data_IF_732361269544
#
_entry.id   IF_732361269544
#
_cell.length_a   1.000
_cell.length_b   1.000
_cell.length_c   1.000
_cell.angle_alpha   90.00
_cell.angle_beta   90.00
_cell.angle_gamma   90.00
#
_symmetry.space_group_name_H-M   'P 1'
#
loop_
_entity.id
_entity.type
_entity.pdbx_description
1 polymer ?
#
# COMPACT_ATOMS: atom_id res chain seq x y z
N UNK A 1 -29.64 -11.06 -14.78
CA UNK A 1 -28.72 -11.42 -15.47
C UNK A 1 -27.33 -11.75 -14.35
N UNK A 2 -27.52 -13.38 -13.67
CA UNK A 2 -26.17 -13.58 -13.36
C UNK A 2 -24.60 -12.86 -13.42
N UNK A 3 -24.40 -12.39 -12.94
CA UNK A 3 -22.71 -12.43 -13.48
C UNK A 3 -22.28 -13.21 -12.38
N UNK A 4 -21.37 -14.33 -12.92
CA UNK A 4 -20.93 -15.28 -12.36
C UNK A 4 -19.47 -14.11 -12.47
N UNK A 5 -18.76 -13.91 -10.76
CA UNK A 5 -17.98 -12.71 -10.88
C UNK A 5 -16.90 -14.50 -10.01
N UNK A 6 -16.26 -15.06 -11.40
CA UNK A 6 -14.65 -15.54 -10.14
C UNK A 6 -14.66 -14.85 -9.48
N UNK A 7 -14.41 -14.53 -8.06
CA UNK A 7 -13.20 -13.68 -7.63
C UNK A 7 -12.18 -13.96 -7.85
N UNK A 8 -11.03 -13.58 -8.89
CA UNK A 8 -9.72 -14.27 -8.93
C UNK A 8 -8.60 -13.98 -7.52
N UNK A 9 -8.60 -14.42 -6.52
CA UNK A 9 -7.28 -14.31 -5.66
C UNK A 9 -6.41 -12.97 -6.16
N UNK A 10 -6.14 -12.31 -5.84
CA UNK A 10 -4.67 -11.71 -6.21
C UNK A 10 -3.12 -11.87 -6.02
N UNK A 11 -2.32 -12.17 -6.85
CA UNK A 11 -1.02 -12.87 -6.68
C UNK A 11 -0.17 -11.84 -6.63
N UNK A 12 1.11 -11.90 -5.05
CA UNK A 12 2.16 -11.00 -5.43
C UNK A 12 3.17 -12.01 -5.58
N UNK A 13 3.87 -11.56 -6.09
CA UNK A 13 5.46 -12.62 -6.51
C UNK A 13 6.08 -13.29 -5.23
N UNK A 14 6.39 -14.46 -5.36
CA UNK A 14 6.42 -15.75 -4.30
C UNK A 14 5.58 -15.44 -3.10
N UNK A 15 4.24 -15.31 -2.76
CA UNK A 15 3.52 -14.89 -2.29
C UNK A 15 2.11 -15.56 -2.31
N UNK A 16 2.35 -17.19 -1.85
CA UNK A 16 0.76 -17.88 -1.96
C UNK A 16 -0.25 -16.92 -0.93
N UNK A 17 -1.67 -16.77 -1.62
CA UNK A 17 -2.80 -16.20 -0.76
C UNK A 17 -3.10 -16.93 0.43
N UNK A 18 -2.79 -16.17 1.80
CA UNK A 18 -3.37 -17.18 2.88
C UNK A 18 -4.96 -16.56 3.34
N UNK A 19 -5.44 -16.46 2.46
CA UNK A 19 -6.88 -15.72 3.23
C UNK A 19 -7.97 -16.51 3.49
N UNK A 20 -7.63 -17.93 3.19
CA UNK A 20 -8.97 -18.54 3.24
C UNK A 20 -8.79 -19.28 4.72
N UNK A 21 -9.85 -19.95 5.70
CA UNK A 21 -10.41 -20.56 6.49
C UNK A 21 -9.55 -19.95 7.79
N UNK A 22 -9.91 -18.73 7.69
CA UNK A 22 -9.47 -18.00 8.85
C UNK A 22 -10.47 -18.05 10.65
N UNK A 23 -10.32 -18.05 11.33
CA UNK A 23 -10.98 -18.22 12.50
C UNK A 23 -11.25 -16.32 13.03
N UNK A 24 -12.71 -16.11 13.60
CA UNK A 24 -12.55 -15.06 13.90
C UNK A 24 -13.53 -14.74 14.97
N UNK A 25 -13.05 -13.83 16.08
CA UNK A 25 -14.12 -13.56 17.24
C UNK A 25 -13.83 -11.86 17.70
N UNK A 26 -15.15 -11.56 17.48
CA UNK A 26 -15.20 -9.90 18.04
C UNK A 26 -15.53 -9.74 19.14
N UNK A 27 -15.01 -9.45 20.29
CA UNK A 27 -14.74 -9.49 21.43
C UNK A 27 -13.05 -9.68 22.08
N UNK A 28 -12.90 -9.13 22.57
CA UNK A 28 -11.08 -9.34 23.68
C UNK A 28 -11.14 -10.66 24.67
N UNK A 29 -11.39 -11.69 23.87
CA UNK A 29 -10.77 -12.77 24.44
C UNK A 29 -10.10 -13.71 23.69
N UNK A 30 -8.77 -14.37 23.82
CA UNK A 30 -8.51 -15.33 23.40
C UNK A 30 -8.76 -16.73 23.61
N UNK A 31 -9.90 -16.84 24.71
CA UNK A 31 -10.38 -18.41 24.86
C UNK A 31 -11.06 -18.42 23.73
N UNK A 32 -10.35 -20.08 23.34
CA UNK A 32 -11.66 -20.74 22.41
C UNK A 32 -12.51 -21.71 22.56
N UNK A 33 -12.65 -21.06 24.22
CA UNK A 33 -14.44 -21.64 24.49
C UNK A 33 -15.33 -21.21 23.75
N UNK A 34 -14.91 -20.04 23.07
CA UNK A 34 -16.22 -19.50 22.32
C UNK A 34 -16.29 -19.98 20.73
N UNK A 35 -17.22 -20.56 20.24
CA UNK A 35 -16.75 -21.21 18.79
C UNK A 35 -16.97 -19.96 17.69
N UNK A 36 -15.53 -19.35 17.41
CA UNK A 36 -15.12 -18.14 16.62
C UNK A 36 -15.31 -19.17 15.12
N UNK A 37 -15.55 -17.75 14.19
CA UNK A 37 -16.80 -17.99 13.08
C UNK A 37 -15.49 -18.16 11.68
N UNK A 38 -15.50 -19.32 11.25
CA UNK A 38 -14.61 -19.46 10.31
C UNK A 38 -15.40 -18.80 8.81
N UNK A 39 -14.13 -18.06 8.56
CA UNK A 39 -14.29 -16.98 7.39
C UNK A 39 -13.13 -16.77 6.11
N UNK A 40 -13.05 -16.38 5.11
CA UNK A 40 -11.89 -15.85 4.16
C UNK A 40 -11.67 -14.49 4.16
N UNK A 41 -10.45 -14.09 4.03
CA UNK A 41 -9.78 -12.76 4.24
C UNK A 41 -10.07 -11.94 2.40
N UNK A 42 -10.63 -10.97 2.33
CA UNK A 42 -10.25 -9.40 3.30
C UNK A 42 -11.41 -9.67 3.99
N UNK A 43 -11.98 -8.89 4.98
CA UNK A 43 -12.77 -9.21 6.10
C UNK A 43 -12.87 -7.83 6.77
N UNK A 44 -14.38 -7.37 6.58
CA UNK A 44 -14.41 -6.11 7.34
C UNK A 44 -15.34 -5.96 8.48
N UNK A 45 -15.49 -6.65 9.62
CA UNK A 45 -16.95 -6.96 10.51
C UNK A 45 -17.72 -5.81 11.16
N UNK A 46 -16.91 -4.43 10.31
CA UNK A 46 -18.49 -3.35 10.96
C UNK A 46 -19.71 -3.46 9.89
N UNK A 47 -19.26 -3.64 8.59
CA UNK A 47 -20.48 -3.75 8.01
C UNK A 47 -21.05 -4.33 7.80
N UNK A 48 -21.27 -5.70 8.79
CA UNK A 48 -21.79 -6.98 9.41
C UNK A 48 -22.78 -6.41 10.76
N UNK A 49 -22.84 -5.20 11.19
CA UNK A 49 -23.23 -4.47 12.14
C UNK A 49 -24.17 -3.96 12.16
N UNK A 50 -25.56 -3.24 12.99
CA UNK A 50 -26.20 -2.95 12.41
C UNK A 50 -25.76 -1.10 12.83
N UNK A 51 -25.89 -0.24 12.25
CA UNK A 51 -26.00 0.82 12.03
C UNK A 51 -26.98 1.62 13.59
N UNK A 52 -26.00 2.82 14.07
CA UNK A 52 -26.97 2.89 15.13
C UNK A 52 -26.30 4.34 15.62
N UNK A 53 -27.28 5.46 16.30
CA UNK A 53 -27.09 6.61 16.49
C UNK A 53 -25.83 6.51 17.55
N UNK A 54 -25.65 5.51 18.18
CA UNK A 54 -25.13 5.38 19.59
C UNK A 54 -23.21 5.20 19.11
N UNK A 55 -23.45 5.08 17.83
CA UNK A 55 -21.62 5.21 16.99
C UNK A 55 -21.63 6.33 16.33
N UNK A 56 -20.42 6.71 16.10
CA UNK A 56 -19.83 7.94 15.91
C UNK A 56 -20.22 8.53 14.10
N UNK A 57 -21.15 9.60 14.27
CA UNK A 57 -21.48 10.28 12.63
C UNK A 57 -20.15 10.00 11.72
N UNK A 58 -19.10 10.34 11.75
CA UNK A 58 -18.06 10.21 11.66
C UNK A 58 -17.80 8.94 10.62
N UNK A 59 -17.92 8.06 11.08
CA UNK A 59 -17.19 6.42 11.07
C UNK A 59 -19.00 6.14 10.61
N UNK A 60 -19.74 6.18 10.00
CA UNK A 60 -20.82 5.93 9.58
C UNK A 60 -21.83 5.53 10.04
N UNK A 61 -21.85 5.76 12.12
CA UNK A 61 -22.59 5.49 12.53
C UNK A 61 -22.67 3.70 12.54
N UNK A 62 -21.26 3.31 12.39
CA UNK A 62 -21.25 1.43 12.59
C UNK A 62 -19.82 1.68 13.31
N UNK A 63 -20.13 0.36 14.53
CA UNK A 63 -19.21 0.09 15.73
C UNK A 63 -17.87 -0.43 14.89
N UNK A 64 -16.55 -0.23 16.17
CA UNK A 64 -15.80 -0.51 15.90
C UNK A 64 -15.23 -1.82 17.13
N UNK A 65 -14.49 -2.05 17.97
CA UNK A 65 -13.93 -2.70 19.19
C UNK A 65 -12.65 -3.98 18.80
N UNK A 66 -12.58 -4.31 19.30
CA UNK A 66 -11.53 -5.29 19.34
C UNK A 66 -12.21 -6.66 18.81
N UNK A 67 -10.95 -7.06 17.85
CA UNK A 67 -11.31 -8.60 16.45
C UNK A 67 -10.47 -8.95 17.00
N UNK A 68 -10.23 -10.58 17.15
CA UNK A 68 -9.24 -11.39 17.29
C UNK A 68 -9.23 -12.51 16.05
N UNK A 69 -8.23 -12.37 15.16
CA UNK A 69 -8.12 -13.61 13.82
C UNK A 69 -7.26 -14.55 14.52
N UNK A 70 -7.29 -15.74 14.05
CA UNK A 70 -7.01 -17.11 14.09
C UNK A 70 -6.58 -17.76 13.08
N UNK A 71 -5.09 -18.36 12.77
CA UNK A 71 -5.11 -19.14 11.77
C UNK A 71 -4.15 -20.14 11.80
N UNK A 72 -4.20 -21.71 11.78
CA UNK A 72 -3.49 -22.74 11.83
C UNK A 72 -3.22 -23.36 10.42
N UNK A 73 -1.69 -23.57 10.40
CA UNK A 73 -1.30 -24.06 9.29
C UNK A 73 0.46 -25.20 9.29
N UNK A 74 0.10 -25.88 8.70
CA UNK A 74 1.89 -26.80 8.69
C UNK A 74 2.09 -26.36 7.52
N UNK A 75 3.31 -25.55 8.09
CA UNK A 75 4.74 -25.62 6.67
C UNK A 75 4.76 -26.68 5.87
N UNK A 76 5.42 -26.22 4.63
CA UNK A 76 5.44 -27.13 3.76
C UNK A 76 6.81 -27.49 3.88
N UNK A 77 7.24 -29.06 4.21
CA UNK A 77 8.88 -29.07 3.73
C UNK A 77 9.55 -28.64 2.49
N UNK A 78 8.97 -28.05 1.92
CA UNK A 78 9.84 -27.26 0.78
C UNK A 78 10.44 -26.05 1.05
N UNK A 79 9.57 -25.48 2.14
CA UNK A 79 10.18 -24.26 2.66
C UNK A 79 11.53 -24.37 3.56
N UNK A 80 12.01 -25.41 3.93
CA UNK A 80 13.39 -25.57 5.07
C UNK A 80 14.19 -24.74 4.46
N UNK A 81 14.84 -23.87 4.55
CA UNK A 81 16.21 -23.00 4.50
C UNK A 81 15.91 -21.88 4.06
N UNK A 82 14.87 -22.03 4.00
CA UNK A 82 14.24 -20.56 2.81
C UNK A 82 13.73 -19.59 3.84
N UNK A 83 13.69 -18.23 3.67
CA UNK A 83 12.76 -17.45 5.21
C UNK A 83 11.68 -17.50 4.72
N UNK A 84 10.81 -17.75 5.34
CA UNK A 84 9.29 -17.80 5.38
C UNK A 84 8.75 -16.23 5.99
N UNK A 85 8.12 -15.38 5.53
CA UNK A 85 7.09 -14.42 5.75
C UNK A 85 5.69 -14.26 6.05
N UNK A 86 5.08 -13.82 6.95
CA UNK A 86 3.40 -13.28 7.11
C UNK A 86 3.79 -11.24 6.35
N UNK A 87 2.93 -11.35 5.05
CA UNK A 87 2.67 -10.24 4.72
C UNK A 87 1.08 -9.75 4.94
N UNK A 88 0.82 -8.54 5.48
CA UNK A 88 -0.77 -8.13 5.31
C UNK A 88 -0.61 -6.42 4.35
N UNK A 89 -1.59 -6.77 3.84
CA UNK A 89 -1.88 -5.90 2.69
C UNK A 89 -2.27 -4.24 3.97
N UNK A 90 -3.02 -5.03 4.84
CA UNK A 90 -3.48 -3.81 5.50
C UNK A 90 -4.41 -4.57 6.70
N UNK A 91 -4.56 -4.12 7.96
CA UNK A 91 -5.14 -4.17 8.77
C UNK A 91 -6.08 -2.73 9.87
N UNK A 92 -7.09 -2.64 9.68
CA UNK A 92 -7.17 -1.22 10.26
C UNK A 92 -8.02 -1.87 11.34
N UNK A 93 -7.68 -1.39 12.96
CA UNK A 93 -6.27 -0.70 13.02
C UNK A 93 -5.22 -1.58 14.23
N UNK A 94 -4.45 -0.39 15.01
CA UNK A 94 -3.43 -0.83 16.33
C UNK A 94 -3.64 -2.65 15.96
N UNK A 95 -2.92 -2.98 15.13
CA UNK A 95 -2.96 -4.61 14.59
C UNK A 95 -1.53 -5.17 15.91
N UNK A 96 -1.48 -6.00 16.38
CA UNK A 96 -0.83 -6.86 17.02
C UNK A 96 -0.34 -8.27 16.66
N UNK A 97 0.50 -9.09 16.56
CA UNK A 97 0.56 -10.49 15.68
C UNK A 97 1.58 -11.13 16.50
N UNK A 98 0.84 -12.68 16.57
CA UNK A 98 1.86 -13.57 16.85
C UNK A 98 1.72 -15.24 16.15
N UNK A 99 2.67 -15.44 16.38
CA UNK A 99 2.68 -16.85 15.95
C UNK A 99 3.62 -17.66 16.80
N UNK A 100 2.38 -18.93 17.37
CA UNK A 100 2.98 -20.07 18.15
C UNK A 100 3.43 -19.60 19.62
N UNK A 101 2.75 -18.44 20.01
CA UNK A 101 2.78 -17.41 21.32
C UNK A 101 3.88 -16.56 20.93
N UNK A 102 4.91 -16.87 20.22
CA UNK A 102 5.73 -15.19 20.05
C UNK A 102 4.98 -13.84 19.50
N UNK A 103 5.26 -12.98 20.17
CA UNK A 103 5.07 -11.55 19.56
C UNK A 103 6.09 -11.21 19.14
N UNK A 104 5.33 -10.89 17.12
CA UNK A 104 5.94 -10.63 15.85
C UNK A 104 5.96 -8.63 16.24
N UNK A 105 5.31 -8.04 16.72
CA UNK A 105 4.93 -6.31 16.77
C UNK A 105 3.62 -6.22 16.27
N UNK A 106 3.58 -4.56 16.53
CA UNK A 106 2.33 -3.88 16.30
C UNK A 106 2.34 -2.93 14.73
N UNK A 107 1.57 -2.61 14.68
CA UNK A 107 0.96 -1.83 13.49
C UNK A 107 0.19 -0.77 13.40
N UNK A 108 0.40 0.24 13.98
CA UNK A 108 -0.74 0.93 14.60
C UNK A 108 -1.63 1.95 13.52
N UNK A 109 -0.92 1.59 12.16
CA UNK A 109 -2.05 2.69 11.00
C UNK A 109 -2.43 1.92 10.09
N UNK A 110 -3.46 1.67 10.23
CA UNK A 110 -4.68 0.46 9.39
C UNK A 110 -4.43 0.49 8.02
N UNK A 111 -3.51 1.39 7.24
CA UNK A 111 -3.53 1.85 6.03
C UNK A 111 -2.20 1.30 4.98
N UNK A 112 -1.54 0.83 6.01
CA UNK A 112 -0.05 0.56 5.68
C UNK A 112 0.10 -1.20 5.25
N UNK A 113 0.73 -1.16 4.34
CA UNK A 113 0.81 -3.07 4.40
C UNK A 113 2.34 -3.24 5.44
N UNK A 114 2.41 -4.28 5.53
CA UNK A 114 3.75 -4.72 6.27
C UNK A 114 3.72 -6.06 6.44
N UNK A 115 5.20 -6.50 6.92
CA UNK A 115 5.68 -7.74 6.79
C UNK A 115 6.74 -8.16 8.11
N UNK A 116 6.30 -9.69 8.36
CA UNK A 116 7.79 -10.66 9.71
C UNK A 116 7.77 -11.51 8.98
N UNK A 117 8.67 -11.73 9.43
CA UNK A 117 9.99 -12.82 9.43
C UNK A 117 9.22 -13.93 10.49
N UNK A 118 8.83 -15.28 10.02
CA UNK A 118 8.18 -16.46 10.72
C UNK A 118 8.93 -17.37 11.00
N UNK A 119 10.33 -17.96 10.30
CA UNK A 119 11.39 -18.54 10.19
C UNK A 119 11.73 -19.48 11.37
N UNK A 120 12.06 -18.50 11.93
CA UNK A 120 12.71 -18.59 13.54
C UNK A 120 11.26 -19.43 14.51
N UNK A 121 10.41 -18.81 14.24
CA UNK A 121 9.52 -19.54 14.80
C UNK A 121 8.45 -20.71 14.61
N UNK A 122 8.64 -21.42 13.71
CA UNK A 122 8.04 -22.25 12.48
C UNK A 122 8.27 -23.83 13.29
N UNK A 123 7.35 -24.66 13.67
CA UNK A 123 7.11 -25.72 14.01
C UNK A 123 7.28 -26.58 12.56
N UNK A 124 8.48 -27.18 12.47
CA UNK A 124 8.13 -28.01 11.25
C UNK A 124 7.57 -29.71 11.35
N UNK A 125 6.92 -30.10 10.82
CA UNK A 125 6.02 -31.16 10.65
C UNK A 125 5.27 -31.07 11.36
N UNK A 126 4.93 -29.96 12.46
CA UNK A 126 3.45 -29.59 13.19
C UNK A 126 2.85 -28.70 12.60
N UNK A 127 1.37 -28.41 13.31
CA UNK A 127 0.55 -27.44 13.28
C UNK A 127 1.16 -26.35 13.78
N UNK A 128 0.99 -24.72 12.79
CA UNK A 128 1.63 -23.55 13.94
C UNK A 128 0.16 -22.40 13.82
N UNK A 129 0.34 -21.86 14.41
CA UNK A 129 -0.71 -20.66 14.69
C UNK A 129 -0.65 -19.59 14.40
N UNK A 130 -0.98 -18.83 13.56
CA UNK A 130 -0.48 -17.49 13.92
C UNK A 130 -2.06 -16.54 13.96
N UNK A 131 -2.14 -15.39 15.30
CA UNK A 131 -3.39 -14.84 15.93
C UNK A 131 -2.92 -13.28 15.95
N UNK A 132 -4.13 -12.64 15.50
CA UNK A 132 -4.15 -11.10 14.83
C UNK A 132 -4.90 -10.82 15.82
N UNK A 133 -4.33 -9.43 16.93
CA UNK A 133 -5.58 -9.02 16.92
C UNK A 133 -5.43 -7.31 16.35
N UNK A 134 -7.04 -6.90 16.19
CA UNK A 134 -7.00 -5.65 15.55
C UNK A 134 -7.79 -4.86 16.54
N UNK A 135 -7.31 -3.91 16.84
CA UNK A 135 -8.29 -2.89 17.93
C UNK A 135 -8.33 -1.80 17.72
N UNK A 136 -10.04 -1.52 17.50
CA UNK A 136 -10.69 -0.62 17.16
C UNK A 136 -11.42 0.01 17.91
N UNK A 137 -11.03 0.04 19.51
CA UNK A 137 -12.46 0.87 20.32
C UNK A 137 -12.50 2.10 20.36
N UNK A 138 -11.40 3.06 19.64
CA UNK A 138 -11.62 3.93 19.25
C UNK A 138 -12.28 4.37 18.12
N UNK A 139 -13.63 3.54 17.72
CA UNK A 139 -14.74 3.89 17.74
C UNK A 139 -14.88 5.06 16.03
N UNK A 140 -14.64 6.46 16.89
CA UNK A 140 -14.33 7.77 16.06
C UNK A 140 -13.06 8.23 15.98
N UNK A 141 -11.90 7.43 15.27
CA UNK A 141 -11.09 7.72 15.24
C UNK A 141 -10.80 8.12 13.72
N UNK A 142 -11.85 8.22 12.67
CA UNK A 142 -11.68 9.01 11.62
C UNK A 142 -12.63 9.60 10.75
N UNK A 143 -12.51 10.71 10.08
CA UNK A 143 -13.59 11.63 9.69
C UNK A 143 -14.40 10.67 8.52
N UNK A 144 -14.19 9.83 8.19
CA UNK A 144 -14.84 8.75 7.34
C UNK A 144 -14.90 7.51 7.73
N UNK A 145 -15.88 6.53 7.24
CA UNK A 145 -15.99 5.23 7.07
C UNK A 145 -14.50 4.02 6.98
N UNK A 146 -14.26 3.75 7.59
CA UNK A 146 -12.57 3.14 7.93
C UNK A 146 -13.11 1.39 8.06
N UNK A 147 -13.85 1.16 8.36
CA UNK A 147 -14.32 -0.85 8.62
C UNK A 147 -13.55 -1.04 10.02
N UNK A 148 -13.51 -2.33 10.07
CA UNK A 148 -12.72 -2.57 11.03
C UNK A 148 -11.92 -4.11 10.52
N UNK A 149 -10.83 -4.51 10.87
CA UNK A 149 -10.02 -6.08 10.60
C UNK A 149 -9.10 -6.25 9.74
N UNK A 150 -8.84 -7.09 9.21
CA UNK A 150 -8.12 -7.57 8.09
C UNK A 150 -8.54 -7.43 6.79
N UNK A 151 -9.11 -6.23 6.81
CA UNK A 151 -9.74 -5.59 5.39
C UNK A 151 -9.13 -5.79 3.66
N UNK A 152 -8.02 -6.00 3.88
CA UNK A 152 -6.78 -6.70 2.80
C UNK A 152 -6.29 -8.12 2.37
N UNK A 153 -5.58 -8.50 2.05
CA UNK A 153 -4.86 -9.69 1.43
C UNK A 153 -3.97 -9.78 2.83
N UNK A 154 -3.73 -11.35 2.83
CA UNK A 154 -3.10 -11.73 3.56
C UNK A 154 -2.12 -12.90 2.46
N UNK A 155 -0.91 -12.47 2.59
CA UNK A 155 0.44 -13.63 2.02
C UNK A 155 1.12 -14.19 2.79
N UNK A 156 1.27 -15.81 2.45
CA UNK A 156 2.62 -16.10 3.04
C UNK A 156 3.89 -16.11 2.06
N UNK A 157 4.58 -15.40 2.19
CA UNK A 157 5.65 -15.47 1.49
C UNK A 157 6.99 -16.12 1.64
N UNK A 158 7.47 -16.75 0.45
CA UNK A 158 9.02 -17.81 0.75
C UNK A 158 9.75 -17.29 -0.18
N UNK A 159 11.09 -17.02 0.73
CA UNK A 159 12.43 -16.39 -0.63
C UNK A 159 14.14 -17.18 -0.03
N UNK A 160 14.60 -17.50 -0.74
CA UNK A 160 15.89 -17.69 -0.73
C UNK A 160 16.72 -16.79 0.69
N UNK A 161 17.58 -17.45 0.49
CA UNK A 161 18.62 -16.93 1.83
C UNK A 161 19.29 -15.59 0.81
N UNK A 162 19.56 -16.01 -0.35
CA UNK A 162 19.80 -15.10 -1.02
C UNK A 162 19.26 -14.07 -2.42
N UNK A 163 18.09 -13.63 -1.62
CA UNK A 163 17.53 -12.51 -2.67
C UNK A 163 16.90 -11.81 -2.53
N UNK A 164 16.12 -10.55 -3.44
CA UNK A 164 15.65 -9.61 -4.20
C UNK A 164 14.27 -9.36 -2.91
N UNK A 165 14.19 -8.00 -1.91
CA UNK A 165 13.42 -8.37 -1.62
C UNK A 165 12.21 -6.71 -2.69
N UNK A 166 11.53 -7.14 -3.13
CA UNK A 166 10.40 -6.44 -4.02
C UNK A 166 9.86 -4.97 -3.70
N UNK A 167 10.50 -4.62 -2.22
CA UNK A 167 10.32 -3.19 -2.31
C UNK A 167 11.40 -2.09 -1.79
N UNK A 168 12.41 -3.43 -2.11
CA UNK A 168 14.17 -2.77 -2.78
C UNK A 168 14.27 -2.60 -3.85
N UNK A 169 13.41 -2.39 -4.88
CA UNK A 169 13.78 -2.52 -6.38
C UNK A 169 12.59 -0.88 -6.70
N UNK A 170 13.91 -0.47 -7.18
CA UNK A 170 13.36 0.75 -8.00
C UNK A 170 13.58 1.17 -9.71
N UNK A 171 12.72 0.99 -10.06
CA UNK A 171 12.38 1.23 -11.35
C UNK A 171 11.84 2.28 -12.00
N UNK A 172 12.84 3.35 -12.80
CA UNK A 172 12.85 4.83 -13.72
C UNK A 172 13.37 5.01 -14.39
N UNK A 173 12.64 6.13 -15.46
CA UNK A 173 12.90 6.43 -16.93
C UNK A 173 13.25 7.86 -16.72
N UNK A 174 14.76 8.26 -15.60
CA UNK A 174 15.02 9.69 -16.27
C UNK A 174 15.60 10.30 -17.27
N UNK A 175 15.46 9.83 -18.49
CA UNK A 175 15.35 9.86 -19.85
C UNK A 175 14.41 9.65 -20.52
N UNK A 176 13.29 10.09 -20.87
CA UNK A 176 12.83 9.64 -22.05
C UNK A 176 12.20 10.76 -23.66
N UNK A 177 12.36 9.25 -24.40
CA UNK A 177 12.05 10.32 -26.08
C UNK A 177 10.81 9.10 -26.84
N UNK A 178 10.50 9.48 -27.52
CA UNK A 178 9.97 8.57 -28.62
C UNK A 178 10.78 7.83 -28.97
N UNK A 179 12.14 8.30 -29.38
CA UNK A 179 13.20 7.46 -30.37
C UNK A 179 13.82 6.63 -29.54
N UNK A 180 14.79 7.32 -27.73
CA UNK A 180 15.07 6.45 -27.35
C UNK A 180 14.67 6.58 -25.69
N UNK A 181 15.03 6.21 -24.80
CA UNK A 181 14.50 5.98 -23.58
C UNK A 181 15.77 5.41 -22.77
N UNK A 182 15.96 6.08 -21.79
CA UNK A 182 17.03 5.59 -20.91
C UNK A 182 16.07 4.61 -19.90
N UNK A 183 16.29 3.65 -19.62
CA UNK A 183 16.02 2.68 -18.48
C UNK A 183 17.03 2.46 -17.30
N UNK A 184 16.41 2.52 -16.08
CA UNK A 184 17.21 2.57 -14.73
C UNK A 184 16.57 1.58 -13.69
N UNK A 185 17.15 0.60 -12.92
CA UNK A 185 16.74 -0.10 -12.06
C UNK A 185 17.38 -0.27 -10.99
N UNK A 186 17.35 0.22 -10.09
CA UNK A 186 18.16 -0.24 -8.87
C UNK A 186 17.55 -1.31 -7.77
N UNK A 187 18.24 -2.16 -7.13
CA UNK A 187 17.29 -3.17 -6.20
C UNK A 187 19.00 -3.22 -5.17
N UNK A 188 18.54 -3.92 -4.19
CA UNK A 188 19.53 -4.45 -3.05
C UNK A 188 19.25 -6.16 -3.06
N UNK A 189 20.23 -7.16 -3.34
CA UNK A 189 20.33 -8.32 -3.23
C UNK A 189 20.48 -8.31 -1.94
N UNK A 190 20.06 -9.14 -1.04
CA UNK A 190 19.59 -9.47 0.36
C UNK A 190 20.45 -10.84 0.28
N UNK A 191 21.89 -11.02 0.74
CA UNK A 191 22.01 -12.06 1.52
C UNK A 191 22.04 -12.33 3.36
N UNK A 192 21.51 -13.25 3.79
CA UNK A 192 21.20 -13.67 4.74
C UNK A 192 21.87 -14.83 5.16
N UNK A 193 23.12 -15.41 4.56
CA UNK A 193 23.69 -16.15 4.83
C UNK A 193 24.96 -15.50 5.51
N UNK A 194 25.91 -16.37 6.44
CA UNK A 194 27.34 -16.02 7.17
C UNK A 194 27.95 -15.72 6.17
N UNK A 195 28.56 -16.27 4.94
CA UNK A 195 29.37 -16.19 4.08
C UNK A 195 28.74 -15.21 2.29
N UNK A 196 29.86 -14.74 1.88
CA UNK A 196 29.82 -14.24 0.80
C UNK A 196 29.26 -15.10 -0.19
N UNK A 197 28.04 -15.10 -1.26
CA UNK A 197 27.80 -15.53 -2.55
C UNK A 197 28.15 -15.09 -3.51
N UNK A 198 28.73 -15.88 -4.50
CA UNK A 198 28.88 -15.47 -6.09
C UNK A 198 27.17 -15.82 -6.29
N UNK A 199 26.95 -14.68 -7.04
CA UNK A 199 25.49 -14.53 -7.46
C UNK A 199 25.50 -13.46 -8.78
N UNK A 200 24.37 -14.11 -9.98
CA UNK A 200 24.14 -13.53 -11.19
C UNK A 200 22.57 -13.12 -11.11
N UNK A 201 22.52 -12.00 -11.00
CA UNK A 201 21.24 -10.95 -11.35
C UNK A 201 20.48 -10.71 -12.29
N UNK A 202 19.80 -11.56 -13.48
CA UNK A 202 19.34 -11.16 -14.30
C UNK A 202 18.14 -10.35 -14.60
N UNK A 203 18.21 -9.00 -15.57
CA UNK A 203 17.53 -8.49 -15.60
C UNK A 203 16.66 -8.97 -17.14
N UNK A 204 15.46 -9.03 -17.06
CA UNK A 204 14.23 -8.73 -18.12
C UNK A 204 13.51 -8.37 -18.24
N UNK A 205 13.32 -7.19 -19.17
CA UNK A 205 12.23 -6.24 -19.59
C UNK A 205 11.35 -6.80 -20.47
N UNK A 206 10.27 -7.02 -20.61
CA UNK A 206 9.73 -8.05 -21.84
C UNK A 206 8.05 -7.26 -22.08
N UNK A 207 8.02 -7.23 -23.11
CA UNK A 207 6.58 -6.28 -23.39
C UNK A 207 5.09 -7.08 -23.24
N UNK A 208 4.18 -6.64 -22.58
CA UNK A 208 2.77 -7.55 -22.41
C UNK A 208 2.38 -7.85 -23.72
N UNK A 209 2.30 -7.75 -24.60
CA UNK A 209 1.93 -8.34 -25.87
C UNK A 209 3.04 -9.66 -25.93
N UNK A 210 3.72 -9.62 -25.25
CA UNK A 210 4.89 -10.73 -25.51
C UNK A 210 6.42 -10.08 -26.18
N UNK A 211 7.54 -10.78 -26.33
CA UNK A 211 8.65 -10.88 -26.75
C UNK A 211 9.40 -10.04 -25.72
N UNK A 212 10.43 -10.12 -25.59
CA UNK A 212 11.80 -9.15 -25.09
C UNK A 212 12.43 -8.07 -25.67
N UNK A 213 11.99 -7.18 -24.71
CA UNK A 213 12.44 -5.65 -25.01
C UNK A 213 14.00 -5.85 -24.85
N UNK A 214 14.48 -6.26 -24.02
CA UNK A 214 15.99 -6.27 -23.98
C UNK A 214 16.27 -7.15 -22.31
N UNK A 215 17.07 -8.02 -22.62
CA UNK A 215 18.07 -8.62 -21.30
C UNK A 215 19.50 -8.21 -20.67
N UNK A 216 19.35 -7.82 -19.74
CA UNK A 216 20.90 -7.36 -18.85
C UNK A 216 21.27 -8.08 -17.89
N UNK A 217 22.53 -8.48 -18.01
CA UNK A 217 22.73 -9.29 -16.44
C UNK A 217 23.92 -8.21 -15.79
N UNK A 218 24.14 -8.41 -14.10
CA UNK A 218 25.02 -8.22 -13.91
C UNK A 218 25.67 -9.54 -12.62
N UNK A 219 26.67 -9.86 -12.50
CA UNK A 219 27.03 -10.75 -11.18
C UNK A 219 27.83 -10.21 -10.27
N UNK A 220 27.64 -10.38 -9.62
CA UNK A 220 28.63 -10.06 -7.65
C UNK A 220 29.02 -11.13 -6.77
N UNK A 221 29.95 -11.01 -5.69
CA UNK A 221 29.85 -11.86 -4.93
C UNK A 221 29.21 -11.41 -3.88
N UNK A 222 28.06 -11.53 -3.38
CA UNK A 222 27.40 -10.86 -2.41
C UNK A 222 27.59 -11.17 -0.80
N UNK A 223 27.96 -10.32 -0.04
CA UNK A 223 28.97 -9.93 1.45
C UNK A 223 27.43 -10.40 2.36
N UNK A 224 27.06 -10.66 3.34
CA UNK A 224 26.19 -10.93 4.50
C UNK A 224 25.35 -10.05 4.81
N UNK A 225 24.68 -9.50 4.22
CA UNK A 225 23.33 -8.02 3.80
C UNK A 225 23.23 -7.53 2.83
N UNK A 226 22.75 -6.28 2.99
CA UNK A 226 22.63 -5.94 1.51
C UNK A 226 23.28 -5.84 0.27
N UNK A 227 23.54 -6.07 -0.72
CA UNK A 227 24.15 -5.45 -1.69
C UNK A 227 23.63 -5.01 -3.13
N UNK A 228 23.85 -3.72 -3.34
CA UNK A 228 23.11 -2.52 -4.03
C UNK A 228 23.61 -3.36 -5.56
N UNK A 229 22.79 -2.77 -6.55
CA UNK A 229 23.10 -3.05 -8.08
C UNK A 229 22.10 -2.18 -9.04
N UNK A 230 23.20 -2.11 -9.70
CA UNK A 230 21.79 -0.88 -10.76
C UNK A 230 22.13 -1.69 -12.28
N UNK A 231 21.41 -1.71 -12.66
CA UNK A 231 21.01 -1.75 -14.58
C UNK A 231 20.88 -0.15 -15.05
N UNK A 232 21.44 -0.21 -16.22
CA UNK A 232 21.34 1.20 -16.89
C UNK A 232 21.13 0.69 -18.95
N UNK A 233 20.02 0.78 -19.17
CA UNK A 233 20.13 -0.03 -20.71
C UNK A 233 18.72 1.02 -21.19
N UNK A 234 19.74 1.86 -22.24
CA UNK A 234 18.98 2.76 -23.88
C UNK A 234 18.07 1.56 -24.52
N UNK A 235 16.49 1.53 -24.67
CA UNK A 235 15.78 1.00 -25.18
C UNK A 235 15.13 1.92 -26.43
N UNK A 236 15.29 1.37 -27.50
CA UNK A 236 14.79 1.85 -28.77
C UNK A 236 13.46 2.16 -29.28
N UNK A 237 12.54 3.19 -29.90
CA UNK A 237 11.43 3.00 -29.59
C UNK A 237 10.57 2.45 -28.53
N UNK A 238 10.41 2.96 -27.40
CA UNK A 238 9.40 2.48 -26.42
C UNK A 238 8.39 2.73 -26.65
N UNK A 239 7.33 1.38 -26.24
CA UNK A 239 5.83 1.72 -26.17
C UNK A 239 5.53 2.76 -24.96
N UNK A 240 5.22 4.11 -24.84
CA UNK A 240 4.98 4.80 -23.90
C UNK A 240 3.93 4.50 -23.42
N UNK A 241 3.76 4.64 -21.74
CA UNK A 241 2.65 4.44 -21.25
C UNK A 241 1.94 5.88 -21.09
N UNK A 242 0.73 6.21 -21.41
CA UNK A 242 0.03 7.02 -20.91
C UNK A 242 -1.60 6.74 -20.67
N UNK A 243 -2.53 7.80 -20.40
CA UNK A 243 -3.70 7.61 -20.12
C UNK A 243 -4.64 6.78 -21.10
N UNK A 244 -4.29 7.32 -22.72
CA UNK A 244 -5.26 6.37 -23.21
C UNK A 244 -4.39 5.06 -23.64
N UNK A 245 -2.96 5.22 -23.94
CA UNK A 245 -2.40 4.06 -23.94
C UNK A 245 -1.82 3.65 -22.68
N UNK A 246 -2.11 2.64 -21.82
CA UNK A 246 -1.68 2.29 -20.78
C UNK A 246 -0.39 1.30 -20.96
N UNK A 247 0.27 1.19 -21.92
CA UNK A 247 1.63 0.27 -22.35
C UNK A 247 2.41 0.08 -20.85
N UNK A 248 2.25 -1.40 -20.82
CA UNK A 248 3.11 -1.98 -19.56
C UNK A 248 4.52 -2.49 -20.08
N UNK A 249 4.91 -2.94 -19.47
CA UNK A 249 6.01 -3.89 -19.42
C UNK A 249 5.91 -5.03 -17.90
N UNK A 250 6.48 -6.28 -18.44
CA UNK A 250 6.80 -7.54 -17.40
C UNK A 250 8.55 -6.81 -16.66
N UNK A 251 8.75 -6.20 -16.43
CA UNK A 251 10.15 -6.21 -15.83
C UNK A 251 10.14 -7.34 -15.00
N UNK A 252 11.25 -8.52 -15.23
CA UNK A 252 11.48 -9.66 -14.16
C UNK A 252 13.15 -9.58 -14.03
N UNK A 253 13.31 -9.45 -12.28
CA UNK A 253 14.49 -9.38 -12.03
C UNK A 253 14.40 -11.00 -11.11
N UNK A 254 15.82 -12.34 -11.76
CA UNK A 254 15.78 -13.05 -11.62
C UNK A 254 17.30 -13.59 -11.05
N UNK A 255 17.10 -14.09 -9.98
CA UNK A 255 18.74 -14.28 -8.65
C UNK A 255 18.82 -15.51 -9.25
N UNK A 256 20.14 -15.73 -9.77
CA UNK A 256 20.94 -16.75 -10.03
C UNK A 256 22.29 -17.04 -8.83
N UNK A 257 22.03 -18.68 -8.55
CA UNK A 257 22.86 -18.90 -7.70
C UNK A 257 23.64 -20.42 -7.61
N UNK A 258 24.93 -20.91 -7.70
CA UNK A 258 25.52 -21.95 -8.43
C UNK A 258 24.26 -22.55 -9.98
N UNK A 259 24.23 -21.77 -10.82
CA UNK A 259 24.09 -21.90 -11.64
C UNK A 259 22.40 -22.33 -11.48
N UNK A 260 21.40 -22.23 -10.58
CA UNK A 260 19.83 -22.70 -10.14
C UNK A 260 19.28 -20.71 -10.04
N UNK A 261 17.76 -21.08 -10.23
CA UNK A 261 17.10 -20.20 -9.79
C UNK A 261 16.80 -19.92 -8.46
N UNK A 262 17.68 -18.59 -7.97
CA UNK A 262 17.14 -18.52 -6.15
C UNK A 262 15.92 -18.18 -5.54
N UNK A 263 15.72 -17.12 -6.41
CA UNK A 263 14.65 -15.85 -6.55
C UNK A 263 14.30 -15.06 -7.68
N UNK A 264 12.99 -14.48 -7.92
CA UNK A 264 12.29 -13.89 -8.94
C UNK A 264 11.85 -12.87 -8.59
N UNK A 265 11.66 -11.84 -8.87
CA UNK A 265 10.83 -10.85 -8.86
C UNK A 265 9.88 -10.11 -10.09
N UNK A 266 9.01 -10.06 -9.88
CA UNK A 266 8.03 -9.45 -11.53
C UNK A 266 6.90 -8.72 -10.82
N UNK A 267 7.62 -7.38 -11.59
CA UNK A 267 6.51 -6.33 -11.47
C UNK A 267 6.00 -5.59 -12.50
N UNK A 268 4.45 -4.97 -12.94
CA UNK A 268 4.64 -4.42 -13.93
C UNK A 268 5.24 -3.26 -13.75
N UNK A 269 5.63 -2.54 -15.16
CA UNK A 269 6.16 -1.24 -14.97
C UNK A 269 5.82 -0.54 -16.00
N UNK A 270 5.67 0.77 -16.34
CA UNK A 270 5.36 1.83 -17.43
C UNK A 270 6.47 2.70 -17.77
N UNK A 271 6.75 2.92 -19.40
CA UNK A 271 8.18 3.76 -19.17
C UNK A 271 6.90 5.16 -19.61
N UNK A 272 7.27 6.44 -19.17
CA UNK A 272 6.97 7.65 -19.62
C UNK A 272 7.55 8.78 -18.83
N UNK A 273 7.53 9.99 -19.21
CA UNK A 273 7.65 11.22 -18.28
C UNK A 273 6.74 11.95 -18.39
N UNK A 274 7.05 12.28 -16.73
CA UNK A 274 5.97 13.62 -15.99
C UNK A 274 6.67 14.97 -15.67
N UNK A 275 5.82 15.74 -16.23
CA UNK A 275 6.62 17.16 -16.02
C UNK A 275 5.38 18.28 -15.11
N UNK A 276 5.65 18.42 -14.51
CA UNK A 276 4.76 20.42 -14.03
C UNK A 276 5.60 21.17 -14.40
N UNK A 277 5.08 22.00 -15.08
CA UNK A 277 5.69 23.82 -15.38
C UNK A 277 4.73 24.61 -14.41
N UNK A 278 5.42 25.69 -14.23
CA UNK A 278 4.99 26.52 -13.08
C UNK A 278 3.49 27.62 -14.33
N UNK A 279 3.85 28.08 -15.30
CA UNK A 279 2.95 28.83 -16.29
C UNK A 279 2.46 27.76 -17.09
N UNK A 280 2.84 26.47 -17.52
CA UNK A 280 1.99 25.21 -18.52
C UNK A 280 1.41 24.22 -18.03
N UNK A 281 1.72 24.16 -16.88
CA UNK A 281 0.94 23.51 -15.90
C UNK A 281 1.47 21.60 -16.56
N UNK A 282 0.40 20.70 -16.32
CA UNK A 282 0.95 19.16 -16.14
C UNK A 282 1.63 18.97 -18.06
N UNK A 283 2.42 18.12 -17.90
CA UNK A 283 3.02 17.34 -19.39
C UNK A 283 2.24 15.84 -18.95
N UNK A 284 2.40 14.89 -20.13
CA UNK A 284 2.63 13.78 -19.67
C UNK A 284 3.72 13.40 -21.22
N UNK A 285 4.57 12.72 -21.50
CA UNK A 285 5.38 12.52 -22.58
C UNK A 285 5.09 13.26 -23.55
N UNK A 286 5.25 15.03 -23.02
CA UNK A 286 5.86 16.03 -23.54
C UNK A 286 4.28 16.46 -23.89
N UNK A 287 3.45 15.97 -24.01
CA UNK A 287 2.14 16.33 -23.92
C UNK A 287 1.03 17.71 -22.88
N UNK A 288 1.06 18.42 -22.96
CA UNK A 288 0.42 19.05 -22.17
C UNK A 288 -1.47 18.36 -22.43
N UNK A 289 -1.47 18.26 -20.66
CA UNK A 289 -2.87 17.61 -20.11
C UNK A 289 -3.69 18.12 -19.15
N UNK A 290 -4.91 18.55 -18.78
CA UNK A 290 -5.48 18.85 -17.30
C UNK A 290 -5.91 17.58 -16.82
N UNK A 291 -5.51 17.31 -15.63
CA UNK A 291 -5.94 16.53 -14.67
C UNK A 291 -7.45 16.97 -14.19
N UNK A 292 -8.32 16.10 -14.91
CA UNK A 292 -9.22 15.38 -14.97
C UNK A 292 -9.75 14.52 -13.63
N UNK A 293 -9.54 14.92 -12.15
CA UNK A 293 -9.59 14.12 -11.10
C UNK A 293 -10.77 14.08 -9.95
N UNK A 294 -10.94 12.96 -9.71
CA UNK A 294 -11.92 13.03 -8.75
C UNK A 294 -11.39 12.01 -7.64
N UNK A 295 -11.29 12.57 -6.21
CA UNK A 295 -11.34 12.17 -4.80
C UNK A 295 -11.61 10.80 -4.56
N UNK A 296 -11.33 9.50 -4.28
CA UNK A 296 -11.96 8.27 -3.58
C UNK A 296 -11.47 7.98 -2.29
N UNK A 297 -12.93 7.70 -1.47
CA UNK A 297 -12.62 6.84 -0.41
C UNK A 297 -12.34 5.65 -0.89
N UNK A 298 -11.33 4.25 0.16
CA UNK A 298 -11.42 2.91 -0.32
C UNK A 298 -12.88 2.06 0.07
N UNK A 299 -13.90 2.70 0.74
CA UNK A 299 -15.16 2.40 0.81
C UNK A 299 -15.95 2.02 -0.46
N UNK A 300 -16.64 0.53 -0.48
CA UNK A 300 -17.67 1.29 -1.78
C UNK A 300 -19.37 0.72 -1.39
N UNK A 301 -19.47 1.19 -0.20
CA UNK A 301 -20.80 1.34 0.76
C UNK A 301 -21.88 0.55 1.20
N UNK A 302 -22.25 -0.45 0.41
CA UNK A 302 -23.01 -1.74 1.40
C UNK A 302 -21.58 -2.94 1.54
N UNK A 303 -20.28 -3.26 0.87
CA UNK A 303 -19.58 -3.89 0.59
C UNK A 303 -18.61 -3.78 2.07
N UNK A 304 -18.69 -1.98 2.45
CA UNK A 304 -17.64 -2.08 3.41
C UNK A 304 -15.96 -1.61 2.78
N UNK A 305 -14.87 -1.65 3.50
CA UNK A 305 -13.70 -1.40 2.70
C UNK A 305 -12.82 -2.78 2.35
N UNK A 306 -13.94 -4.16 2.76
CA UNK A 306 -13.56 -5.77 2.27
C UNK A 306 -13.61 -5.41 1.17
N UNK A 307 -13.23 -4.71 -0.06
CA UNK A 307 -14.03 -4.55 -1.18
C UNK A 307 -13.24 -4.99 -2.47
N UNK A 308 -13.74 -6.08 -3.15
CA UNK A 308 -13.62 -7.05 -4.30
C UNK A 308 -13.01 -5.96 -5.17
N UNK A 309 -11.85 -6.45 -6.31
CA UNK A 309 -11.41 -6.31 -7.42
C UNK A 309 -12.31 -5.60 -8.22
N UNK A 310 -13.29 -6.56 -8.90
CA UNK A 310 -14.48 -6.32 -10.07
C UNK A 310 -15.32 -5.00 -9.55
N UNK A 311 -15.62 -4.80 -8.48
CA UNK A 311 -16.22 -3.91 -7.91
C UNK A 311 -15.36 -2.38 -8.31
N UNK A 312 -14.07 -2.31 -7.86
CA UNK A 312 -13.41 -1.41 -8.31
C UNK A 312 -12.95 -1.08 -10.30
N UNK A 313 -12.91 -2.75 -10.66
CA UNK A 313 -13.22 -2.49 -12.40
C UNK A 313 -14.35 -1.96 -12.67
N UNK A 314 -15.25 -1.78 -12.01
CA UNK A 314 -16.59 -1.77 -12.53
C UNK A 314 -16.92 -0.02 -12.35
N UNK A 315 -16.28 0.60 -10.87
CA UNK A 315 -16.31 2.01 -10.71
C UNK A 315 -15.66 2.49 -11.38
N UNK A 316 -14.18 1.92 -11.51
CA UNK A 316 -12.81 3.03 -12.25
C UNK A 316 -13.48 3.38 -14.02
N UNK A 317 -14.35 1.88 -14.73
CA UNK A 317 -14.82 1.60 -15.76
C UNK A 317 -15.63 3.05 -15.93
N UNK A 318 -16.66 3.21 -15.19
CA UNK A 318 -17.63 4.24 -14.85
C UNK A 318 -17.09 5.85 -14.85
N UNK A 319 -15.89 5.81 -13.72
CA UNK A 319 -15.05 7.44 -14.29
C UNK A 319 -14.66 7.17 -15.27
N UNK A 320 -13.82 6.35 -16.10
CA UNK A 320 -12.93 6.48 -16.98
C UNK A 320 -14.26 6.97 -18.38
N UNK A 321 -15.24 6.43 -18.54
CA UNK A 321 -16.25 6.88 -19.66
C UNK A 321 -16.97 8.32 -19.25
N UNK A 322 -16.34 8.54 -18.02
CA UNK A 322 -17.57 10.10 -17.64
C UNK A 322 -15.93 10.81 -18.16
N UNK A 323 -15.21 10.63 -18.60
CA UNK A 323 -13.90 11.20 -19.15
C UNK A 323 -12.97 11.89 -17.29
N UNK A 324 -13.05 10.98 -16.86
CA UNK A 324 -12.27 10.67 -15.82
C UNK A 324 -10.67 10.24 -15.90
N UNK A 325 -9.63 11.11 -15.94
CA UNK A 325 -8.61 10.84 -15.95
C UNK A 325 -7.02 10.75 -14.91
N UNK A 326 -7.92 11.17 -13.81
CA UNK A 326 -6.85 11.68 -12.50
C UNK A 326 -7.80 10.55 -11.16
N UNK A 327 -6.92 10.54 -10.20
CA UNK A 327 -7.70 9.78 -8.61
C UNK A 327 -6.39 10.24 -8.18
N UNK A 328 -7.30 11.11 -7.06
CA UNK A 328 -6.69 11.29 -5.94
C UNK A 328 -6.91 9.94 -4.71
N UNK A 329 -6.24 9.73 -4.01
CA UNK A 329 -6.68 8.04 -2.93
C UNK A 329 -6.62 9.11 -1.68
N UNK A 330 -7.81 9.89 -1.32
CA UNK A 330 -7.84 10.23 -0.07
C UNK A 330 -8.30 9.16 1.12
N UNK A 331 -7.72 9.48 2.22
CA UNK A 331 -6.79 10.54 2.21
C UNK A 331 -5.80 9.42 3.24
N UNK A 332 -5.10 8.54 2.19
CA UNK A 332 -4.45 7.13 2.96
C UNK A 332 -4.16 6.23 1.52
N UNK A 333 -3.07 5.61 2.45
CA UNK A 333 -3.44 4.60 0.93
C UNK A 333 -4.01 3.37 0.76
N UNK A 334 -4.35 3.36 -0.14
CA UNK A 334 -5.39 2.00 -0.56
C UNK A 334 -4.83 0.53 -0.90
N UNK A 335 -5.42 -0.30 -1.41
CA UNK A 335 -4.79 -1.89 -1.35
C UNK A 335 -3.75 -1.79 -2.92
N UNK A 336 -3.25 -2.91 -2.98
CA UNK A 336 -2.44 -3.05 -4.39
C UNK A 336 -2.65 -2.60 -5.32
N UNK A 337 -3.79 -3.44 -5.34
CA UNK A 337 -4.34 -3.74 -6.57
C UNK A 337 -5.37 -2.63 -7.30
N UNK A 338 -5.67 -1.57 -6.19
CA UNK A 338 -6.12 -0.51 -6.81
C UNK A 338 -5.10 0.13 -7.78
N UNK A 339 -3.87 0.08 -7.51
CA UNK A 339 -2.84 0.87 -8.41
C UNK A 339 -2.47 -0.08 -9.75
N UNK A 340 -2.52 -0.91 -9.57
CA UNK A 340 -2.35 -2.20 -10.97
C UNK A 340 -4.01 -1.35 -11.53
N UNK A 341 -4.66 -1.22 -10.97
CA UNK A 341 -6.16 -1.49 -12.10
C UNK A 341 -5.22 -0.08 -12.41
N UNK A 342 -5.10 0.96 -12.04
CA UNK A 342 -4.93 2.26 -12.48
C UNK A 342 -3.42 2.89 -13.30
N UNK A 343 -2.35 1.70 -12.95
CA UNK A 343 -1.66 1.02 -14.22
C UNK A 343 -2.62 0.93 -15.84
N UNK A 344 -2.98 -0.32 -15.47
CA UNK A 344 -3.92 -1.18 -16.63
C UNK A 344 -4.88 0.18 -17.32
N UNK A 345 -5.41 0.39 -16.55
CA UNK A 345 -6.64 1.60 -17.02
C UNK A 345 -6.34 2.64 -17.43
N UNK A 346 -5.02 3.25 -17.14
CA UNK A 346 -4.32 4.81 -17.40
C UNK A 346 -5.07 5.74 -16.48
N UNK A 347 -5.11 5.63 -15.32
CA UNK A 347 -5.49 6.78 -14.57
C UNK A 347 -3.82 7.49 -13.91
N UNK A 348 -3.73 8.33 -13.78
CA UNK A 348 -2.33 9.43 -12.98
C UNK A 348 -2.90 9.37 -11.70
N UNK A 349 -2.70 9.31 -10.63
CA UNK A 349 -2.58 9.05 -9.57
C UNK A 349 -1.81 10.10 -8.30
N UNK A 350 -2.78 10.74 -7.53
CA UNK A 350 -2.19 11.39 -6.10
C UNK A 350 -2.01 10.48 -4.97
N UNK A 351 -1.18 9.35 -4.72
CA UNK A 351 -1.13 8.68 -3.60
C UNK A 351 -0.82 9.52 -2.24
N UNK A 352 -1.93 9.25 -1.12
CA UNK A 352 -1.75 10.33 -0.30
C UNK A 352 -1.27 9.54 1.35
N UNK A 353 -0.17 9.92 2.06
CA UNK A 353 -0.34 9.43 3.28
C UNK A 353 -0.92 9.41 4.67
N UNK A 354 -1.45 10.59 4.75
CA UNK A 354 -1.91 10.90 5.54
C UNK A 354 -2.93 12.42 5.46
N UNK A 355 -4.06 12.12 6.44
CA UNK A 355 -5.16 12.97 6.74
C UNK A 355 -4.41 14.17 8.18
N UNK A 356 -3.50 13.97 8.79
CA UNK A 356 -3.26 14.35 9.88
C UNK A 356 -2.09 14.38 10.42
N UNK A 357 -0.95 15.53 11.38
CA UNK A 357 0.19 14.92 10.98
C UNK A 357 0.05 14.73 12.94
N UNK A 358 0.76 15.29 13.86
CA UNK A 358 1.64 15.57 14.91
C UNK A 358 0.08 15.66 16.29
N UNK A 359 -1.07 16.55 15.53
CA UNK A 359 -2.23 17.23 16.67
C UNK A 359 -3.51 16.08 15.55
N UNK A 360 -4.36 15.93 16.16
CA UNK A 360 -5.41 15.58 15.79
C UNK A 360 -6.59 16.20 15.23
N UNK A 361 -7.05 15.78 14.27
CA UNK A 361 -8.43 16.54 13.83
C UNK A 361 -9.88 16.02 14.30
N UNK A 362 -10.79 17.31 14.74
CA UNK A 362 -12.02 17.17 14.63
C UNK A 362 -12.66 15.68 14.20
N UNK A 363 -13.03 14.99 15.09
CA UNK A 363 -13.93 13.62 14.24
C UNK A 363 -15.42 13.73 15.02
N UNK A 364 -16.64 13.80 14.41
CA UNK A 364 -17.73 14.10 14.93
C UNK A 364 -18.12 13.24 15.56
N UNK A 365 -18.24 12.82 16.58
CA UNK A 365 -19.18 11.60 17.52
C UNK A 365 -20.42 11.95 17.37
N UNK A 366 -21.70 12.99 17.02
CA UNK A 366 -22.70 13.08 16.68
C UNK A 366 -22.97 14.12 15.58
N UNK A 367 -23.83 14.17 14.69
CA UNK A 367 -23.98 14.90 14.01
C UNK A 367 -22.74 15.44 12.98
N UNK A 368 -22.93 16.73 12.42
CA UNK A 368 -21.94 17.37 11.89
C UNK A 368 -21.53 19.04 12.39
N UNK A 369 -20.45 19.25 12.88
CA UNK A 369 -20.17 20.16 14.26
C UNK A 369 -21.15 20.52 14.71
N UNK A 370 -21.50 19.43 15.26
CA UNK A 370 -22.47 19.52 17.05
C UNK A 370 -21.45 18.49 18.13
N UNK A 371 -21.77 19.06 19.31
CA UNK A 371 -21.02 18.22 20.12
C UNK A 371 -19.49 18.71 20.54
N UNK A 372 -18.95 17.80 20.84
CA UNK A 372 -17.37 17.47 21.23
C UNK A 372 -17.29 16.80 20.41
N UNK A 373 -16.28 17.13 19.12
CA UNK A 373 -15.64 15.79 18.78
C UNK A 373 -14.61 14.84 19.09
N UNK A 374 -14.46 13.60 18.77
CA UNK A 374 -13.06 12.99 19.36
C UNK A 374 -11.77 13.69 18.81
N UNK A 375 -11.01 13.16 18.89
CA UNK A 375 -9.59 13.70 18.64
C UNK A 375 -8.78 12.29 18.31
N UNK A 376 -9.52 11.49 18.71
CA UNK A 376 -8.26 9.74 18.36
C UNK A 376 -7.95 9.44 16.77
N UNK A 377 -6.93 9.06 16.56
CA UNK A 377 -6.35 8.51 15.34
C UNK A 377 -5.13 8.61 15.37
N UNK A 378 -4.57 8.41 14.23
CA UNK A 378 -2.84 8.29 13.82
C UNK A 378 -2.28 9.22 14.46
N UNK A 379 -2.41 10.59 15.02
CA UNK A 379 -1.33 11.83 15.43
C UNK A 379 -1.14 11.50 16.81
N UNK A 380 -1.56 10.26 17.78
CA UNK A 380 -0.88 9.66 18.63
C UNK A 380 0.24 8.52 18.47
N UNK A 381 0.66 8.33 17.02
CA UNK A 381 1.31 7.60 16.72
C UNK A 381 2.20 8.31 15.79
N UNK A 382 2.09 9.47 14.91
CA UNK A 382 3.04 9.99 14.24
C UNK A 382 4.22 10.18 14.13
N UNK A 383 4.48 10.72 15.38
CA UNK A 383 6.12 11.33 16.06
C UNK A 383 7.19 9.88 15.85
N UNK A 384 6.75 8.58 16.12
CA UNK A 384 7.04 7.49 16.18
C UNK A 384 7.09 7.07 14.46
N UNK A 385 5.75 6.87 14.09
CA UNK A 385 5.55 5.97 13.16
C UNK A 385 5.45 6.89 11.43
N UNK A 386 5.27 8.13 11.55
CA UNK A 386 5.22 8.71 10.02
C UNK A 386 6.37 8.62 9.44
N UNK A 387 7.78 8.65 9.27
CA UNK A 387 8.51 8.47 8.72
C UNK A 387 8.66 6.80 7.84
N UNK A 388 8.31 5.76 9.21
CA UNK A 388 8.46 4.10 8.95
C UNK A 388 6.99 4.23 7.72
N UNK A 389 5.72 4.70 7.80
CA UNK A 389 4.68 4.20 7.02
C UNK A 389 5.21 5.11 5.86
N UNK A 390 5.54 6.41 5.85
CA UNK A 390 5.91 7.32 4.76
C UNK A 390 6.60 6.23 3.97
N UNK A 391 8.27 6.01 4.34
CA UNK A 391 8.69 4.97 3.73
C UNK A 391 8.10 3.93 2.86
N UNK A 392 7.48 2.86 3.32
CA UNK A 392 6.99 1.97 3.34
C UNK A 392 5.71 2.03 2.29
N UNK A 393 5.11 3.31 2.40
CA UNK A 393 3.79 3.34 1.53
C UNK A 393 4.74 3.43 -0.38
N UNK A 394 5.70 4.23 -0.13
CA UNK A 394 6.47 4.90 -1.24
C UNK A 394 7.31 3.18 -1.70
N UNK A 395 7.73 2.73 -1.14
CA UNK A 395 8.92 1.43 -1.56
C UNK A 395 8.07 0.67 -1.95
N UNK A 396 6.80 0.29 -1.50
CA UNK A 396 5.58 -0.33 -1.41
C UNK A 396 4.93 -0.13 -3.37
N UNK A 397 4.61 1.15 -3.52
CA UNK A 397 4.19 1.75 -4.91
C UNK A 397 5.05 2.34 -6.01
N UNK A 398 6.31 2.77 -5.51
CA UNK A 398 6.80 3.45 -6.34
C UNK A 398 7.15 2.68 -7.82
N UNK A 399 6.92 1.96 -8.49
CA UNK A 399 7.18 1.26 -9.36
C UNK A 399 5.81 1.36 -10.39
N UNK A 400 4.56 1.82 -9.65
CA UNK A 400 3.53 2.17 -10.74
C UNK A 400 3.36 3.03 -11.15
N UNK A 401 3.65 2.88 -12.80
CA UNK A 401 3.49 4.03 -13.85
C UNK A 401 2.16 4.91 -13.10
N UNK A 402 0.69 4.53 -12.78
CA UNK A 402 -0.10 5.65 -12.53
C UNK A 402 0.30 6.86 -11.46
N UNK A 403 1.17 6.12 -10.54
CA UNK A 403 1.75 7.58 -9.81
C UNK A 403 2.08 8.49 -10.04
N UNK A 404 1.98 9.56 -9.95
CA UNK A 404 2.56 11.32 -10.65
C UNK A 404 2.77 11.84 -9.40
N UNK A 405 2.21 11.95 -7.83
CA UNK A 405 2.15 12.56 -7.07
C UNK A 405 2.06 11.72 -5.83
N UNK A 406 3.34 12.39 -4.64
CA UNK A 406 3.05 11.98 -3.35
C UNK A 406 2.32 12.83 -2.34
N UNK A 407 1.33 12.53 -2.16
CA UNK A 407 1.03 13.65 -1.23
C UNK A 407 1.32 13.49 0.24
N UNK A 408 1.41 14.43 1.17
CA UNK A 408 2.32 14.01 2.75
C UNK A 408 1.18 14.26 3.40
N UNK A 409 -0.13 15.17 3.26
CA UNK A 409 -0.84 15.42 3.96
C UNK A 409 -2.10 16.29 3.20
N UNK A 410 -3.43 15.83 3.76
CA UNK A 410 -4.25 16.75 2.93
C UNK A 410 -4.97 18.02 4.14
N UNK A 411 -5.10 19.04 3.97
CA UNK A 411 -5.39 19.86 4.88
C UNK A 411 -4.68 20.31 6.29
N UNK A 412 -3.65 20.32 6.24
CA UNK A 412 -3.06 20.14 7.28
C UNK A 412 -2.71 21.13 8.15
N UNK A 413 -3.21 23.02 7.29
CA UNK A 413 -3.66 23.54 7.84
C UNK A 413 -4.50 24.49 7.95
N UNK A 414 -5.87 23.76 8.20
CA UNK A 414 -6.89 24.37 7.90
C UNK A 414 -7.07 24.77 9.46
N UNK A 415 -8.21 25.89 9.78
CA UNK A 415 -8.12 26.71 10.66
C UNK A 415 -8.68 26.30 11.89
N UNK A 416 -8.85 24.76 12.01
CA UNK A 416 -9.09 24.18 13.37
C UNK A 416 -7.89 23.04 13.33
N UNK A 417 -7.03 23.40 12.63
CA UNK A 417 -6.08 22.82 12.41
C UNK A 417 -4.60 23.13 13.08
N UNK A 418 -3.99 22.79 14.17
CA UNK A 418 -2.88 23.48 14.34
C UNK A 418 -1.87 23.60 13.86
N UNK A 419 -1.29 23.63 12.44
CA UNK A 419 -0.25 23.66 11.48
C UNK A 419 -0.17 24.73 10.76
N UNK A 420 0.81 25.91 10.95
CA UNK A 420 0.73 26.76 10.09
C UNK A 420 2.19 27.39 9.16
N UNK A 421 1.99 28.06 8.18
CA UNK A 421 3.21 28.71 7.15
C UNK A 421 3.18 29.87 7.18
N UNK A 422 4.22 30.75 6.57
CA UNK A 422 4.43 32.13 6.63
C UNK A 422 3.42 32.19 4.80
N UNK A 423 3.80 31.49 4.09
CA UNK A 423 2.82 31.52 2.66
C UNK A 423 1.56 32.43 2.79
N UNK A 424 0.83 31.36 4.60
CA UNK A 424 -0.63 31.99 4.18
C UNK A 424 -0.47 33.73 4.70
N UNK A 425 0.28 34.09 4.80
CA UNK A 425 -0.06 36.02 5.24
C UNK A 425 0.31 36.65 3.27
N UNK A 426 0.70 35.96 2.11
CA UNK A 426 1.30 36.45 1.15
C UNK A 426 0.44 35.75 -0.11
N UNK A 427 -0.60 34.84 0.55
CA UNK A 427 -1.07 33.88 -0.89
C UNK A 427 -2.31 34.26 -1.44
N UNK A 428 -2.80 34.13 -2.62
CA UNK A 428 -4.11 34.82 -2.99
C UNK A 428 -5.38 33.70 -2.62
N UNK A 429 -5.03 33.15 -1.28
CA UNK A 429 -5.96 31.81 -1.11
C UNK A 429 -6.12 32.62 0.33
N UNK A 430 -6.48 33.71 1.17
CA UNK A 430 -6.76 33.21 2.16
C UNK A 430 -7.90 32.26 2.90
N UNK A 431 -7.10 30.66 3.13
CA UNK A 431 -7.62 30.38 3.90
C UNK A 431 -9.04 30.38 4.40
N UNK A 432 -9.75 29.98 4.39
CA UNK A 432 -11.42 30.30 3.68
C UNK A 432 -12.10 31.02 5.36
N UNK A 433 -11.63 31.39 6.06
CA UNK A 433 -11.49 31.71 7.73
C UNK A 433 -10.07 33.09 8.10
N UNK A 434 -9.08 33.62 7.21
CA UNK A 434 -8.15 34.66 7.36
C UNK A 434 -7.73 34.93 8.79
N UNK A 435 -6.90 33.75 9.16
CA UNK A 435 -5.89 33.41 10.18
C UNK A 435 -4.58 34.03 10.12
N UNK A 436 -4.22 33.90 8.40
CA UNK A 436 -2.71 34.21 8.54
C UNK A 436 -1.85 33.16 8.94
N UNK A 437 -0.21 33.57 9.02
CA UNK A 437 0.39 32.76 9.77
C UNK A 437 0.45 32.80 11.50
N UNK A 438 0.12 31.96 11.99
CA UNK A 438 0.45 31.72 13.63
C UNK A 438 1.44 31.59 14.21
N UNK A 439 2.56 32.64 15.03
CA UNK A 439 3.65 32.06 15.56
C UNK A 439 3.80 30.84 16.41
N UNK A 440 2.92 30.72 16.82
CA UNK A 440 2.74 29.97 18.03
C UNK A 440 2.19 28.53 17.81
N UNK A 441 1.71 28.44 16.65
CA UNK A 441 1.35 26.68 16.15
C UNK A 441 2.66 26.21 15.31
N UNK A 442 2.80 25.16 15.33
CA UNK A 442 3.73 23.78 14.83
C UNK A 442 4.24 24.28 13.35
N UNK A 443 5.31 24.54 12.40
CA UNK A 443 5.19 24.80 11.53
C UNK A 443 4.82 23.68 10.41
N UNK A 444 4.46 24.01 9.20
CA UNK A 444 3.84 23.12 8.39
C UNK A 444 5.26 22.18 7.18
N UNK A 445 6.04 23.18 7.86
CA UNK A 445 7.63 22.54 7.45
C UNK A 445 8.38 21.62 8.18
N UNK A 446 7.57 20.53 9.35
CA UNK A 446 8.30 19.94 10.47
C UNK A 446 8.24 18.53 9.23
N UNK A 447 7.44 18.17 8.97
CA UNK A 447 7.82 16.79 7.36
C UNK A 447 8.70 16.95 6.85
N UNK A 448 9.61 16.01 7.00
CA UNK A 448 10.78 15.77 6.03
C UNK A 448 12.02 16.62 6.53
N UNK A 449 12.63 16.88 7.29
CA UNK A 449 13.34 16.72 8.40
C UNK A 449 14.17 16.21 8.82
#
# INVERSE_FOLDING_TARGET
MQMPVKLHAQAIDGGRLFNDNWQFHLGDTTATNNKWRTLSLPHDWSIEQPFSEDWASATAYLPGGIGWYQKTFTPDAKWRGQKVSIYFDGVYKNSEVWINGHYLGKRPNGFIAFEYDITPYLLWGKANTIKVKADHTEFADSRWYTGSGIYRNVYLITRDAVNIHPWDVAFSTPEVNSSKTTILVKADVTNTLATSQPVTVKLNLIKKAGGLAFSKTVTLNAKPGKNPIVFQQALTSPQLWSVEHPELYHMQLQVMRNGKMANQVNQMVGIRSIRFDKDNGFFLNGTNMKLKGVCIHDDAGALGVAVPREVWVRRLTILKEAGVNSLRLSHNPHAGYLYDLCDEMGFLVMDEAFDEWELGKNKWVKGWNEGTPSKDGYHEYFKEWAHHDLADMVKRSRNHPSIIMWSIGNEIDYPNDPYTHEVLNTGRNPQIYGRGYMANHPSATALGR
#
